data_IF_663775454173
#
_entry.id   IF_663775454173
#
_cell.length_a   1.000
_cell.length_b   1.000
_cell.length_c   1.000
_cell.angle_alpha   90.00
_cell.angle_beta   90.00
_cell.angle_gamma   90.00
#
_symmetry.space_group_name_H-M   'P 1'
#
loop_
_entity.id
_entity.type
_entity.pdbx_description
1 polymer ?
#
# COMPACT_ATOMS: atom_id res chain seq x y z
N UNK A 1 -1.44 25.52 0.34
CA UNK A 1 -0.62 23.93 0.10
C UNK A 1 -1.40 23.68 1.04
N UNK A 2 -2.11 22.51 1.54
CA UNK A 2 -2.75 21.51 2.13
C UNK A 2 -1.86 20.68 2.52
N UNK A 3 -1.20 20.67 3.67
CA UNK A 3 -0.21 19.13 3.92
C UNK A 3 -1.20 18.02 4.10
N UNK A 4 -1.04 16.82 3.27
CA UNK A 4 -1.72 15.81 3.50
C UNK A 4 -0.85 14.82 4.30
N UNK A 5 -1.80 14.70 5.56
CA UNK A 5 -1.18 14.24 6.65
C UNK A 5 -1.09 12.63 6.95
N UNK A 6 -1.05 11.99 5.49
CA UNK A 6 -1.33 10.96 5.23
C UNK A 6 0.00 10.02 5.13
N UNK A 7 -0.09 9.36 5.95
CA UNK A 7 1.36 7.95 6.07
C UNK A 7 0.68 6.67 5.50
N UNK A 8 1.68 5.68 5.75
CA UNK A 8 1.54 4.41 5.63
C UNK A 8 1.83 3.69 6.54
N UNK A 9 0.87 2.87 6.47
CA UNK A 9 0.73 1.68 7.33
C UNK A 9 0.63 0.10 6.77
N UNK A 10 2.24 -0.66 7.09
CA UNK A 10 2.67 -1.64 6.62
C UNK A 10 1.68 -2.97 7.98
N UNK A 11 0.46 -3.04 6.70
CA UNK A 11 -0.43 -4.04 7.00
C UNK A 11 0.07 -5.66 7.37
N UNK A 12 1.16 -5.81 6.37
CA UNK A 12 2.15 -7.49 6.78
C UNK A 12 2.82 -7.16 7.89
N UNK A 13 2.82 -6.40 8.95
CA UNK A 13 3.52 -6.35 9.94
C UNK A 13 2.35 -6.52 11.29
N UNK A 14 1.67 -5.73 11.00
CA UNK A 14 0.09 -5.76 12.00
C UNK A 14 -0.56 -7.10 11.72
N UNK A 15 -0.87 -7.76 10.43
CA UNK A 15 -1.49 -9.26 10.39
C UNK A 15 -0.41 -10.27 10.53
N UNK A 16 -0.67 -11.39 11.11
CA UNK A 16 0.11 -12.32 11.46
C UNK A 16 0.47 -12.65 9.49
N UNK A 17 1.49 -13.19 9.29
CA UNK A 17 1.73 -13.55 7.58
C UNK A 17 1.11 -14.99 7.57
N UNK A 18 0.26 -15.97 8.32
CA UNK A 18 -0.08 -17.04 8.21
C UNK A 18 -2.37 -16.57 7.46
N UNK A 19 -2.33 -14.98 7.60
CA UNK A 19 -3.45 -14.87 7.43
C UNK A 19 -3.50 -13.90 6.45
N UNK A 20 -3.76 -14.68 5.15
CA UNK A 20 -3.83 -13.91 3.61
C UNK A 20 -4.97 -12.65 3.58
N UNK A 21 -4.38 -11.23 2.87
CA UNK A 21 -5.40 -10.94 3.19
C UNK A 21 -6.26 -10.97 1.76
N UNK A 22 -7.58 -11.24 2.07
CA UNK A 22 -8.30 -11.46 0.81
C UNK A 22 -8.83 -10.52 0.13
N UNK A 23 -9.38 -11.06 -1.29
CA UNK A 23 -10.01 -10.49 -2.24
C UNK A 23 -10.84 -9.17 -1.54
N UNK A 24 -11.50 -9.39 -0.83
CA UNK A 24 -12.91 -8.54 -0.48
C UNK A 24 -12.15 -7.57 0.63
N UNK A 25 -11.27 -7.82 0.95
CA UNK A 25 -10.31 -6.66 1.75
C UNK A 25 -10.17 -5.63 0.58
N UNK A 26 -9.64 -6.10 -0.57
CA UNK A 26 -9.17 -5.04 -1.40
C UNK A 26 -10.07 -4.30 -2.32
N UNK A 27 -11.55 -5.25 -2.36
CA UNK A 27 -12.60 -4.87 -3.01
C UNK A 27 -12.86 -3.35 -2.87
N UNK A 28 -13.02 -2.34 -3.83
CA UNK A 28 -13.57 -1.42 -3.28
C UNK A 28 -12.69 0.05 -2.98
N UNK A 29 -10.94 -0.93 -2.69
CA UNK A 29 -10.15 -0.03 -2.65
C UNK A 29 -9.19 0.51 -3.65
N UNK A 30 -8.89 2.00 -3.91
CA UNK A 30 -7.92 2.35 -4.99
C UNK A 30 -6.81 1.45 -4.73
N UNK A 31 -5.88 0.44 -6.02
CA UNK A 31 -4.59 -0.05 -5.34
C UNK A 31 -4.00 0.58 -6.45
N UNK A 32 -2.56 0.86 -6.11
CA UNK A 32 -1.39 1.26 -6.52
C UNK A 32 -0.61 0.37 -6.58
N UNK A 33 0.16 0.24 -7.98
CA UNK A 33 1.39 -0.89 -7.97
C UNK A 33 2.42 -0.35 -8.15
N UNK A 34 3.72 -0.25 -7.70
CA UNK A 34 4.88 0.58 -7.82
C UNK A 34 5.75 -0.30 -7.90
N UNK A 35 6.27 -0.57 -9.20
CA UNK A 35 7.39 -1.06 -9.59
C UNK A 35 8.72 -0.75 -8.73
N UNK A 36 9.66 -2.16 -8.90
CA UNK A 36 11.24 -1.86 -8.42
C UNK A 36 11.55 -0.08 -8.88
N UNK A 37 12.21 0.47 -8.38
CA UNK A 37 12.78 1.61 -8.69
C UNK A 37 12.11 2.62 -9.10
N UNK A 38 10.49 2.56 -9.36
CA UNK A 38 9.96 3.61 -9.80
C UNK A 38 10.00 4.79 -8.06
N UNK A 39 10.18 6.23 -9.21
CA UNK A 39 10.08 6.97 -7.84
C UNK A 39 8.39 7.25 -7.76
N UNK A 40 8.03 7.71 -6.92
CA UNK A 40 6.46 7.12 -6.81
C UNK A 40 6.59 9.19 -5.79
N UNK A 41 5.79 10.18 -7.00
CA UNK A 41 5.08 11.04 -5.61
C UNK A 41 4.52 10.86 -4.57
N UNK A 42 4.36 12.26 -3.67
CA UNK A 42 3.68 11.74 -2.22
C UNK A 42 2.64 12.20 -2.36
N UNK A 43 2.08 11.66 -3.26
CA UNK A 43 0.47 12.14 -3.76
C UNK A 43 0.05 10.78 -2.45
N UNK A 44 -0.65 10.96 -1.20
CA UNK A 44 -0.93 9.65 -0.51
C UNK A 44 -2.76 9.99 -0.77
N UNK A 45 -3.16 8.62 -0.96
CA UNK A 45 -5.09 8.66 -0.78
C UNK A 45 -4.98 7.72 0.30
N UNK A 46 -6.16 8.60 1.44
CA UNK A 46 -6.47 7.71 2.28
C UNK A 46 -7.59 6.33 2.05
N UNK A 47 -6.63 5.09 2.99
CA UNK A 47 -7.92 3.63 2.30
C UNK A 47 -6.81 3.25 0.74
N UNK A 48 -6.42 3.86 0.42
CA UNK A 48 -5.52 3.10 -0.76
C UNK A 48 -4.43 1.98 -0.66
N UNK A 49 -4.72 1.12 -1.18
CA UNK A 49 -3.68 -0.15 -0.86
C UNK A 49 -2.86 -0.05 -2.02
N UNK A 50 -1.52 -0.08 -1.86
CA UNK A 50 -0.24 0.30 -2.40
C UNK A 50 0.72 -1.03 -2.33
N UNK A 51 0.88 -1.39 -3.55
CA UNK A 51 1.61 -3.02 -3.71
C UNK A 51 3.27 -2.35 -4.30
N UNK A 52 3.77 -2.96 -3.46
CA UNK A 52 5.58 -2.79 -3.60
C UNK A 52 6.48 -3.82 -4.56
N UNK A 53 6.72 -3.82 -5.68
CA UNK A 53 7.25 -4.75 -6.22
C UNK A 53 8.41 -5.04 -6.05
N UNK A 54 9.51 -6.42 -5.92
CA UNK A 54 10.86 -6.36 -6.55
C UNK A 54 11.29 -6.27 -7.25
N UNK A 55 12.59 -6.19 -7.73
CA UNK A 55 13.22 -6.76 -9.07
C UNK A 55 12.88 -7.77 -9.83
N UNK A 56 12.56 -8.91 -9.54
CA UNK A 56 11.57 -10.06 -10.02
C UNK A 56 10.21 -10.06 -10.37
N UNK A 57 9.79 -8.78 -9.94
CA UNK A 57 8.01 -8.44 -10.62
C UNK A 57 7.07 -9.13 -9.17
N UNK A 58 7.63 -9.55 -8.11
CA UNK A 58 7.51 -10.27 -7.01
C UNK A 58 6.71 -9.13 -5.70
N UNK A 59 5.96 -9.72 -5.44
CA UNK A 59 5.17 -8.82 -3.92
C UNK A 59 6.16 -8.57 -2.99
N UNK A 60 6.48 -7.30 -2.62
CA UNK A 60 7.44 -6.91 -1.74
C UNK A 60 7.02 -6.56 -0.44
N UNK A 61 5.80 -5.99 -0.80
CA UNK A 61 5.24 -5.52 0.57
C UNK A 61 3.67 -4.59 0.01
N UNK A 62 2.79 -4.83 1.13
CA UNK A 62 1.09 -4.23 0.47
C UNK A 62 1.39 -3.40 1.84
N UNK A 63 0.89 -1.90 2.07
CA UNK A 63 0.59 -0.97 2.49
C UNK A 63 -1.05 -0.24 2.11
N UNK A 64 -1.67 -0.20 3.52
CA UNK A 64 -3.15 0.79 3.46
C UNK A 64 -2.51 1.98 3.88
N UNK A 65 -2.88 3.29 3.10
CA UNK A 65 -2.56 4.66 3.34
C UNK A 65 -3.38 5.15 3.72
N UNK A 66 -3.02 6.01 5.39
CA UNK A 66 -3.85 5.91 6.59
C UNK A 66 -3.90 7.94 6.30
N UNK A 67 -4.86 8.73 6.92
CA UNK A 67 -4.37 9.78 7.14
C UNK A 67 -5.10 10.01 8.38
N UNK A 68 -4.09 10.79 9.16
CA UNK A 68 -4.54 11.83 10.10
C UNK A 68 -5.71 12.74 10.57
#
# INVERSE_FOLDING_TARGET
>A
MQENNCRQLDVTREIPRSVPLTLRELTGRRIRVVPFGALITQEFIAGRVTIYLNQQNLVRNVVVETCD
#
